data_IF_805716242727
#
_entry.id   IF_805716242727
#
_cell.length_a   1.000
_cell.length_b   1.000
_cell.length_c   1.000
_cell.angle_alpha   90.00
_cell.angle_beta   90.00
_cell.angle_gamma   90.00
#
_symmetry.space_group_name_H-M   'P 1'
#
loop_
_entity.id
_entity.type
_entity.pdbx_description
1 polymer ?
#
# COMPACT_ATOMS: atom_id res chain seq x y z
N UNK A 1 1.47 0.38 11.05
CA UNK A 1 2.17 0.59 12.20
C UNK A 1 1.86 -0.43 13.34
N UNK A 2 0.79 -0.91 14.21
CA UNK A 2 0.88 -1.85 14.73
C UNK A 2 1.07 -3.29 13.93
N UNK A 3 0.98 -3.17 12.95
CA UNK A 3 0.69 -5.08 12.47
C UNK A 3 2.06 -5.04 11.92
N UNK A 4 2.85 -4.12 11.89
CA UNK A 4 4.89 -4.22 11.43
C UNK A 4 4.96 -4.40 13.06
N UNK A 5 4.84 -4.55 13.88
CA UNK A 5 5.03 -4.38 15.78
C UNK A 5 4.87 -5.56 15.92
N UNK A 6 3.47 -6.27 15.79
CA UNK A 6 3.08 -7.51 15.73
C UNK A 6 4.00 -8.50 14.99
N UNK A 7 4.28 -8.44 13.52
CA UNK A 7 5.44 -8.75 13.25
C UNK A 7 6.31 -9.27 13.74
N UNK A 8 7.05 -8.06 14.11
CA UNK A 8 8.05 -7.65 14.41
C UNK A 8 9.05 -8.30 15.88
N UNK A 9 7.54 -8.64 16.76
CA UNK A 9 7.80 -9.34 18.05
C UNK A 9 7.29 -10.90 17.87
N UNK A 10 6.98 -11.12 16.05
CA UNK A 10 6.99 -12.65 16.46
C UNK A 10 8.12 -13.30 15.59
N UNK A 11 9.59 -11.74 15.52
CA UNK A 11 10.94 -12.07 15.04
C UNK A 11 11.07 -11.63 13.44
N UNK A 12 9.90 -11.20 12.70
CA UNK A 12 10.35 -10.43 11.98
C UNK A 12 11.06 -9.37 11.61
N UNK A 13 11.71 -9.70 10.45
CA UNK A 13 12.95 -7.84 10.40
C UNK A 13 12.44 -7.78 9.26
N UNK A 14 11.50 -7.57 8.47
CA UNK A 14 11.06 -7.17 6.88
C UNK A 14 9.64 -6.94 7.04
N UNK A 15 8.99 -6.43 6.02
CA UNK A 15 7.73 -6.41 6.04
C UNK A 15 6.98 -6.33 4.72
N UNK A 16 6.79 -7.15 4.26
CA UNK A 16 6.06 -6.99 2.41
C UNK A 16 4.75 -6.27 2.62
N UNK A 17 4.60 -5.62 1.88
CA UNK A 17 3.09 -4.95 1.20
C UNK A 17 2.82 -5.10 0.27
N UNK A 18 1.35 -5.54 -0.17
CA UNK A 18 1.11 -5.54 -1.45
C UNK A 18 -0.19 -4.26 -1.76
N UNK A 19 -1.30 -5.11 -1.01
CA UNK A 19 -2.34 -4.08 -1.34
C UNK A 19 -3.04 -2.79 -0.72
N UNK A 20 -1.84 -2.61 0.07
CA UNK A 20 -2.21 -1.32 1.13
C UNK A 20 -1.01 -0.45 -0.14
N UNK A 21 -0.29 -0.31 -0.70
CA UNK A 21 0.66 0.36 -1.40
C UNK A 21 -0.71 0.73 -3.14
N UNK A 22 -1.25 -0.63 -3.46
CA UNK A 22 -1.93 -0.48 -4.51
C UNK A 22 -2.96 0.26 -4.41
N UNK A 23 -3.54 0.17 -2.99
CA UNK A 23 -4.88 1.38 -2.74
C UNK A 23 -4.12 2.28 -2.71
N UNK A 24 -3.13 3.17 -2.09
CA UNK A 24 -2.72 4.45 -1.73
C UNK A 24 -1.96 4.91 -3.62
N UNK A 25 -2.17 3.97 -4.41
CA UNK A 25 -1.86 4.51 -5.87
C UNK A 25 -3.14 4.48 -6.28
N UNK A 26 -4.24 4.42 -5.89
CA UNK A 26 -5.68 4.31 -6.11
C UNK A 26 -6.58 3.16 -6.44
N UNK A 27 -6.21 2.08 -6.18
CA UNK A 27 -7.11 0.88 -6.16
C UNK A 27 -8.37 1.20 -5.65
N UNK A 28 -9.71 0.49 -6.26
CA UNK A 28 -10.52 0.86 -5.44
C UNK A 28 -11.24 -0.95 -4.96
N UNK A 29 -10.28 -1.43 -5.06
CA UNK A 29 -11.15 -2.88 -4.35
C UNK A 29 -12.04 -3.53 -5.42
N UNK A 30 -12.38 -3.49 -5.93
CA UNK A 30 -13.21 -3.50 -7.56
C UNK A 30 -13.25 -5.22 -7.23
N UNK A 31 -12.02 -6.19 -7.54
CA UNK A 31 -11.80 -7.06 -7.69
C UNK A 31 -12.31 -8.10 -8.76
N UNK A 32 -11.78 -7.37 -9.93
CA UNK A 32 -12.17 -7.37 -11.29
C UNK A 32 -10.47 -7.54 -12.04
N UNK A 33 -9.64 -7.30 -11.72
CA UNK A 33 -8.27 -7.60 -11.81
C UNK A 33 -8.09 -8.11 -12.71
N UNK A 34 -8.35 -10.01 -12.25
CA UNK A 34 -8.20 -10.57 -13.33
C UNK A 34 -9.36 -10.77 -14.53
N UNK A 35 -10.15 -9.55 -14.73
CA UNK A 35 -10.78 -9.53 -16.14
C UNK A 35 -9.72 -8.28 -17.14
N UNK A 36 -8.46 -7.77 -16.88
CA UNK A 36 -8.03 -7.15 -17.93
C UNK A 36 -8.66 -5.37 -17.96
N UNK A 37 -9.92 -5.64 -16.81
CA UNK A 37 -10.85 -4.22 -16.98
C UNK A 37 -11.05 -3.21 -15.68
N UNK A 38 -9.84 -2.93 -15.14
CA UNK A 38 -9.32 -2.20 -13.99
C UNK A 38 -9.99 -0.86 -13.95
N UNK A 39 -11.23 -0.50 -13.66
CA UNK A 39 -11.22 0.76 -13.89
C UNK A 39 -10.72 2.18 -13.44
N UNK A 40 -9.56 1.37 -12.72
CA UNK A 40 -8.65 2.98 -11.90
C UNK A 40 -7.32 2.43 -12.69
N UNK A 41 -7.15 1.74 -14.57
CA UNK A 41 -5.66 1.67 -14.14
C UNK A 41 -4.91 1.03 -13.72
N UNK A 42 -4.51 0.36 -12.48
CA UNK A 42 -4.27 -0.76 -11.71
C UNK A 42 -3.51 -1.84 -11.86
N UNK A 43 -4.17 -1.97 -12.64
CA UNK A 43 -4.44 -3.74 -12.65
C UNK A 43 -5.12 -4.18 -14.19
N UNK A 44 -4.60 -3.58 -15.27
CA UNK A 44 -4.90 -3.83 -16.73
C UNK A 44 -3.56 -3.97 -17.20
N UNK A 45 -3.49 -4.55 -18.39
CA UNK A 45 -2.90 -4.27 -19.94
C UNK A 45 -3.40 -3.09 -20.63
N UNK A 46 -4.64 -2.77 -20.73
CA UNK A 46 -5.75 -1.91 -21.57
C UNK A 46 -4.94 -0.70 -21.88
N UNK A 47 -4.49 -0.53 -22.62
CA UNK A 47 -3.34 1.33 -22.59
C UNK A 47 -4.89 2.19 -22.61
N UNK A 48 -6.05 2.10 -22.79
CA UNK A 48 -6.79 3.61 -22.89
C UNK A 48 -7.01 3.63 -21.16
N UNK A 49 -7.62 2.41 -20.52
CA UNK A 49 -7.79 2.02 -19.02
C UNK A 49 -6.37 2.84 -18.26
N UNK A 50 -4.96 2.17 -18.74
CA UNK A 50 -4.19 2.99 -17.57
C UNK A 50 -3.50 4.01 -18.19
N UNK A 51 -3.67 4.87 -19.69
CA UNK A 51 -3.43 6.05 -20.04
C UNK A 51 -4.60 7.10 -19.56
N UNK A 52 -6.05 6.77 -19.40
CA UNK A 52 -6.60 7.44 -18.86
C UNK A 52 -6.83 7.50 -17.22
N UNK A 53 -6.96 6.29 -16.53
CA UNK A 53 -7.57 6.35 -15.45
C UNK A 53 -6.01 5.98 -14.34
N UNK A 54 -5.10 5.57 -14.27
CA UNK A 54 -4.09 5.41 -13.81
C UNK A 54 -3.62 6.89 -13.22
N UNK A 55 -3.82 6.94 -11.60
CA UNK A 55 -3.39 8.39 -11.25
C UNK A 55 -2.34 8.31 -9.99
N UNK A 56 -1.46 7.34 -9.99
CA UNK A 56 -0.46 6.98 -9.10
C UNK A 56 0.27 7.34 -8.85
N UNK A 57 0.95 8.56 -7.66
CA UNK A 57 2.21 9.40 -8.28
C UNK A 57 3.50 8.64 -7.15
N UNK A 58 4.62 8.62 -7.49
CA UNK A 58 5.31 8.03 -6.38
C UNK A 58 5.35 8.73 -5.07
N UNK A 59 5.01 10.09 -4.67
CA UNK A 59 4.88 10.70 -3.86
C UNK A 59 3.65 10.18 -3.03
N UNK A 60 2.68 9.37 -3.71
CA UNK A 60 1.29 8.50 -2.15
C UNK A 60 2.21 7.62 -1.91
N UNK A 61 2.57 6.96 -2.46
CA UNK A 61 3.22 5.79 -2.04
C UNK A 61 4.22 5.84 -0.79
N UNK A 62 5.07 7.15 -1.37
CA UNK A 62 6.08 7.47 0.28
C UNK A 62 5.18 7.85 1.25
N UNK A 63 4.32 8.44 1.24
CA UNK A 63 3.19 8.87 2.00
C UNK A 63 2.83 8.16 3.00
N UNK A 64 2.17 6.71 2.14
CA UNK A 64 1.73 5.84 3.37
C UNK A 64 2.91 5.19 3.75
N UNK A 65 3.85 5.52 3.06
CA UNK A 65 5.17 4.56 4.41
C UNK A 65 5.86 5.01 5.64
N UNK A 66 5.82 6.68 4.97
CA UNK A 66 6.01 7.23 5.94
C UNK A 66 4.81 7.82 7.18
N UNK A 67 3.89 7.13 6.90
CA UNK A 67 2.41 7.31 8.04
C UNK A 67 2.37 6.26 8.67
N UNK A 68 3.19 4.49 7.90
CA UNK A 68 3.29 3.31 8.54
C UNK A 68 4.58 3.67 9.23
N UNK A 69 5.54 4.31 9.29
CA UNK A 69 6.64 4.15 9.83
C UNK A 69 6.68 5.37 10.98
N UNK A 70 6.02 5.99 10.65
CA UNK A 70 5.40 7.21 12.40
C UNK A 70 4.56 6.55 13.13
N UNK A 71 3.45 6.29 12.45
CA UNK A 71 2.61 5.27 13.64
C UNK A 71 3.37 3.78 14.22
N UNK A 72 4.60 3.15 13.53
CA UNK A 72 5.66 2.26 13.84
C UNK A 72 6.39 2.54 15.32
N UNK A 73 7.24 4.08 14.90
CA UNK A 73 7.39 4.58 15.76
C UNK A 73 6.48 5.22 17.00
N UNK A 74 5.53 5.64 17.03
CA UNK A 74 4.85 6.28 18.22
C UNK A 74 4.40 4.55 18.85
N UNK A 75 4.06 3.52 18.37
CA UNK A 75 3.94 2.21 19.24
C UNK A 75 5.27 2.21 19.70
N UNK A 76 6.43 2.15 19.30
CA UNK A 76 7.96 1.82 19.76
C UNK A 76 7.89 2.71 21.26
N UNK A 77 7.58 3.62 20.78
CA UNK A 77 8.01 4.89 21.75
C UNK A 77 6.72 4.27 23.52
N UNK A 78 5.16 4.32 22.87
CA UNK A 78 4.91 3.54 23.64
C UNK A 78 5.14 2.48 24.75
N UNK A 79 5.99 1.31 24.08
CA UNK A 79 6.18 -0.03 24.78
C UNK A 79 7.50 0.36 24.98
N UNK A 80 8.66 1.60 25.12
CA UNK A 80 9.93 2.04 25.52
C UNK A 80 11.37 1.11 25.07
N UNK A 81 10.82 1.18 23.78
CA UNK A 81 11.81 0.54 22.81
C UNK A 81 12.24 1.98 21.69
#
# INVERSE_FOLDING_TARGET
GLDVIKAAILGAESFGFGTGPMVALGCKYLRICHLNNCATGVATQNEKLRTQHFIGLPQMVMNYFQFVARETREWLAKLGV
#
